data_IF_124492923827
#
_entry.id   IF_124492923827
#
_cell.length_a   1.000
_cell.length_b   1.000
_cell.length_c   1.000
_cell.angle_alpha   90.00
_cell.angle_beta   90.00
_cell.angle_gamma   90.00
#
_symmetry.space_group_name_H-M   'P 1'
#
loop_
_entity.id
_entity.type
_entity.pdbx_description
1 polymer ?
#
# COMPACT_ATOMS: atom_id res chain seq x y z
N UNK A 1 -10.84 44.38 72.83
CA UNK A 1 -9.49 43.48 72.97
C UNK A 1 -9.39 42.53 72.60
N UNK A 2 -8.60 42.06 71.19
CA UNK A 2 -7.75 41.10 70.87
C UNK A 2 -8.11 40.99 69.72
N UNK A 3 -6.87 41.68 69.30
CA UNK A 3 -6.44 41.45 68.07
C UNK A 3 -5.26 40.75 68.18
N UNK A 4 -4.70 39.19 67.15
CA UNK A 4 -3.44 39.08 67.64
C UNK A 4 -3.19 37.35 66.74
N UNK A 5 -4.22 36.83 66.59
CA UNK A 5 -4.30 35.07 66.06
C UNK A 5 -4.19 35.02 64.58
N UNK A 6 -4.28 35.88 63.65
CA UNK A 6 -4.13 35.39 62.42
C UNK A 6 -2.76 36.04 61.63
N UNK A 7 -1.95 36.28 62.40
CA UNK A 7 -0.61 36.84 61.47
C UNK A 7 0.69 35.59 61.69
N UNK A 8 0.31 34.29 61.99
CA UNK A 8 1.12 33.31 62.25
C UNK A 8 0.92 32.19 61.22
N UNK A 9 -0.29 32.14 60.80
CA UNK A 9 -0.82 31.05 60.03
C UNK A 9 -0.56 31.28 58.43
N UNK A 10 -0.29 32.51 57.95
CA UNK A 10 -0.04 32.94 56.58
C UNK A 10 1.12 32.32 56.38
N UNK A 11 2.31 32.13 57.10
CA UNK A 11 3.56 32.16 56.71
C UNK A 11 3.92 31.05 56.63
N UNK A 12 3.36 30.09 56.93
CA UNK A 12 4.17 28.96 56.91
C UNK A 12 3.15 27.51 56.12
N UNK A 13 2.17 28.22 55.13
CA UNK A 13 1.51 27.92 53.95
C UNK A 13 2.75 28.10 52.65
N UNK A 14 3.33 29.38 52.64
CA UNK A 14 4.23 29.94 51.21
C UNK A 14 5.72 29.18 51.57
N UNK A 15 6.22 28.29 52.52
CA UNK A 15 6.99 27.42 52.45
C UNK A 15 7.29 26.17 52.08
N UNK A 16 5.91 25.45 51.72
CA UNK A 16 5.41 24.82 51.40
C UNK A 16 5.09 24.20 49.83
N UNK A 17 4.84 25.53 49.46
CA UNK A 17 4.71 25.36 47.43
C UNK A 17 5.73 25.24 46.93
N UNK A 18 6.72 25.87 47.49
CA UNK A 18 8.30 25.69 46.58
C UNK A 18 9.27 24.43 46.59
N UNK A 19 8.60 23.42 47.37
CA UNK A 19 9.94 22.06 47.47
C UNK A 19 9.04 20.99 46.26
N UNK A 20 7.81 21.46 45.28
CA UNK A 20 7.30 20.18 44.61
C UNK A 20 8.02 20.40 43.09
N UNK A 21 8.55 21.79 42.39
CA UNK A 21 8.88 21.75 41.59
C UNK A 21 10.41 21.73 41.18
N UNK A 22 11.17 20.71 41.90
CA UNK A 22 12.70 20.56 41.80
C UNK A 22 12.95 18.74 41.64
N UNK A 23 11.46 18.15 41.41
CA UNK A 23 11.43 16.73 41.29
C UNK A 23 11.60 15.91 39.62
N UNK A 24 11.41 17.08 38.38
CA UNK A 24 11.20 16.71 37.15
C UNK A 24 12.41 16.62 36.80
N UNK A 25 14.13 16.29 37.18
CA UNK A 25 14.73 16.17 36.63
C UNK A 25 15.57 14.99 36.90
N UNK A 26 15.01 13.57 36.94
CA UNK A 26 16.23 12.15 36.83
C UNK A 26 15.18 11.38 36.29
N UNK A 27 14.84 11.11 35.19
CA UNK A 27 14.44 9.90 34.56
C UNK A 27 16.04 9.66 33.77
N UNK A 28 16.99 8.38 34.58
CA UNK A 28 17.78 8.25 33.36
C UNK A 28 17.25 7.56 32.35
N UNK A 29 16.43 7.75 31.36
CA UNK A 29 16.37 7.35 30.00
C UNK A 29 17.75 6.70 29.48
N UNK A 30 18.23 5.22 30.40
CA UNK A 30 19.23 4.76 29.47
C UNK A 30 18.13 3.92 28.51
N UNK A 31 18.47 4.80 27.57
CA UNK A 31 18.28 3.98 26.12
C UNK A 31 19.33 2.86 26.21
N UNK A 32 18.63 1.77 26.40
CA UNK A 32 19.48 0.68 26.12
C UNK A 32 19.67 1.23 24.43
N UNK A 33 20.77 1.76 23.85
CA UNK A 33 20.86 1.46 22.68
C UNK A 33 21.05 -0.07 22.44
N UNK A 34 20.40 -0.72 21.74
CA UNK A 34 20.39 -2.28 21.34
C UNK A 34 21.41 -1.94 19.83
N UNK A 35 22.51 -2.36 20.54
CA UNK A 35 23.62 -2.80 19.60
C UNK A 35 23.27 -3.86 18.90
N UNK A 36 23.35 -3.74 17.89
CA UNK A 36 23.41 -4.70 17.00
C UNK A 36 22.39 -5.93 16.63
N UNK A 37 21.48 -5.64 16.49
CA UNK A 37 20.27 -6.40 15.39
C UNK A 37 20.30 -5.45 14.01
N UNK A 38 20.95 -6.44 13.09
CA UNK A 38 21.32 -6.39 12.20
C UNK A 38 20.12 -5.71 11.25
N UNK A 39 19.97 -4.69 11.08
CA UNK A 39 18.72 -4.06 10.51
C UNK A 39 18.35 -5.62 9.52
N UNK A 40 16.96 -5.56 9.44
CA UNK A 40 16.42 -6.82 8.60
C UNK A 40 16.45 -5.84 6.82
N UNK A 41 17.25 -7.22 6.35
CA UNK A 41 17.44 -5.96 4.81
C UNK A 41 15.90 -5.14 4.33
N UNK A 42 16.02 -4.25 4.08
CA UNK A 42 14.71 -3.54 3.95
C UNK A 42 14.07 -3.78 2.90
N UNK A 43 12.94 -4.24 3.16
CA UNK A 43 12.30 -4.63 1.62
C UNK A 43 12.20 -3.68 0.42
N UNK A 44 12.25 -4.17 -0.80
CA UNK A 44 12.21 -3.54 -1.92
C UNK A 44 11.17 -2.22 -1.93
N UNK A 45 10.94 -0.97 -2.59
CA UNK A 45 10.28 -0.28 -2.88
C UNK A 45 8.94 -1.05 -3.61
N UNK A 46 7.61 -1.55 -3.15
CA UNK A 46 6.88 -1.58 -4.00
C UNK A 46 6.10 -0.52 -4.48
N UNK A 47 5.70 -0.33 -6.10
CA UNK A 47 5.10 0.85 -7.28
C UNK A 47 4.18 -0.07 -7.91
N UNK A 48 2.99 0.34 -7.81
CA UNK A 48 1.98 0.52 -8.88
C UNK A 48 2.37 0.84 -10.08
N UNK A 49 2.76 0.59 -11.13
CA UNK A 49 2.90 1.35 -12.51
C UNK A 49 1.56 2.48 -12.86
N UNK A 50 1.67 3.42 -13.23
CA UNK A 50 1.18 3.92 -13.73
C UNK A 50 -0.01 3.69 -14.73
N UNK A 51 0.58 3.65 -15.89
CA UNK A 51 0.27 3.37 -17.12
C UNK A 51 -0.98 2.14 -16.80
N UNK A 52 -0.74 1.22 -16.20
CA UNK A 52 -1.03 -0.13 -15.76
C UNK A 52 -1.65 -0.20 -14.44
N UNK A 53 -2.47 1.09 -13.97
CA UNK A 53 -3.05 0.68 -12.54
C UNK A 53 -4.79 0.73 -13.20
N UNK A 54 -4.73 1.70 -13.70
CA UNK A 54 -6.62 0.89 -14.33
C UNK A 54 -6.34 0.19 -15.90
N UNK A 55 -7.16 -0.71 -15.64
CA UNK A 55 -7.67 -1.46 -16.74
C UNK A 55 -9.74 -1.08 -17.46
N UNK A 56 -9.76 -2.12 -18.58
CA UNK A 56 -10.97 -1.80 -18.40
C UNK A 56 -11.30 -3.38 -19.68
N UNK A 57 -12.46 -3.99 -18.89
CA UNK A 57 -12.81 -4.82 -19.52
C UNK A 57 -14.31 -4.99 -20.50
N UNK A 58 -14.28 -5.46 -21.71
CA UNK A 58 -15.29 -4.86 -22.56
C UNK A 58 -16.49 -6.06 -22.88
N UNK A 59 -17.47 -5.80 -23.71
CA UNK A 59 -18.17 -6.50 -24.09
C UNK A 59 -18.10 -8.12 -24.76
N UNK A 60 -17.92 -8.97 -24.57
CA UNK A 60 -18.15 -10.01 -26.22
C UNK A 60 -18.22 -9.54 -27.29
N UNK A 61 -17.68 -9.57 -28.65
CA UNK A 61 -17.81 -9.59 -29.29
C UNK A 61 -17.28 -7.94 -29.90
N UNK A 62 -17.25 -7.49 -28.72
CA UNK A 62 -16.66 -5.35 -29.31
C UNK A 62 -15.32 -6.23 -30.44
N UNK A 63 -15.49 -5.11 -31.66
CA UNK A 63 -15.02 -5.01 -33.22
C UNK A 63 -13.52 -4.56 -32.59
N UNK A 64 -13.08 -4.11 -33.37
CA UNK A 64 -11.92 -3.58 -33.43
C UNK A 64 -12.39 -1.67 -33.11
N UNK A 65 -13.08 -1.27 -33.18
CA UNK A 65 -13.69 0.02 -32.90
C UNK A 65 -13.82 -0.02 -31.16
N UNK A 66 -13.33 -0.21 -30.81
CA UNK A 66 -13.41 0.11 -29.08
C UNK A 66 -14.19 1.87 -28.49
N UNK A 67 -15.37 1.57 -27.93
CA UNK A 67 -16.00 2.85 -27.73
C UNK A 67 -16.22 2.99 -25.88
N UNK A 68 -16.23 3.96 -25.01
CA UNK A 68 -16.65 3.99 -23.81
C UNK A 68 -17.88 3.53 -23.48
N UNK A 69 -18.80 3.27 -24.49
CA UNK A 69 -20.25 2.53 -23.94
C UNK A 69 -20.26 0.83 -24.10
N UNK A 70 -18.93 0.35 -24.73
CA UNK A 70 -19.07 -0.91 -25.05
C UNK A 70 -17.77 -1.33 -23.28
N UNK A 71 -18.05 -0.88 -22.34
CA UNK A 71 -17.15 -1.00 -21.62
C UNK A 71 -17.78 -1.83 -20.32
N UNK A 72 -18.11 -2.86 -19.77
CA UNK A 72 -18.62 -3.38 -18.52
C UNK A 72 -18.01 -3.07 -17.57
N UNK A 73 -16.72 -2.81 -17.37
CA UNK A 73 -15.90 -3.05 -15.86
C UNK A 73 -14.63 -2.22 -15.97
N UNK A 74 -14.37 -1.34 -15.57
CA UNK A 74 -12.85 -0.79 -15.11
C UNK A 74 -12.06 -1.23 -13.88
N UNK A 75 -11.22 -1.44 -13.94
CA UNK A 75 -10.51 -2.28 -12.45
C UNK A 75 -9.76 -1.00 -12.31
N UNK A 76 -9.17 -0.98 -11.59
CA UNK A 76 -8.51 0.26 -10.49
C UNK A 76 -7.60 -0.71 -9.55
N UNK A 77 -6.30 -0.71 -9.41
CA UNK A 77 -5.25 -0.94 -8.70
C UNK A 77 -4.88 0.03 -7.93
N UNK A 78 -5.57 0.34 -6.63
CA UNK A 78 -5.42 1.50 -5.78
C UNK A 78 -4.29 1.80 -4.96
N UNK A 79 -3.90 0.49 -4.40
CA UNK A 79 -2.53 0.57 -3.26
C UNK A 79 -2.20 -0.91 -2.92
N UNK A 80 -0.77 -0.81 -3.15
CA UNK A 80 -0.11 -1.49 -2.80
C UNK A 80 0.70 -1.72 -1.73
N UNK A 81 0.88 -2.86 -0.36
CA UNK A 81 1.98 -2.71 0.57
C UNK A 81 2.81 -4.08 0.41
N UNK A 82 3.87 -4.28 0.86
CA UNK A 82 4.93 -5.70 1.00
C UNK A 82 5.52 -5.45 1.74
N UNK A 83 5.81 -6.59 2.51
CA UNK A 83 6.81 -7.57 3.69
C UNK A 83 7.93 -8.33 2.81
N UNK A 84 9.35 -8.17 3.75
CA UNK A 84 10.00 -9.22 2.49
C UNK A 84 11.02 -9.98 3.29
N UNK A 85 11.00 -11.36 2.92
CA UNK A 85 12.45 -12.26 3.78
C UNK A 85 13.16 -12.89 2.70
N UNK A 86 14.53 -12.41 2.73
CA UNK A 86 15.70 -13.04 2.46
C UNK A 86 16.07 -14.32 2.40
N UNK A 87 15.97 -15.04 1.76
CA UNK A 87 16.54 -16.14 2.49
C UNK A 87 17.66 -16.87 0.98
N UNK A 88 19.12 -16.31 1.80
CA UNK A 88 19.92 -16.79 0.52
C UNK A 88 19.87 -16.25 -0.87
N UNK A 89 19.86 -16.61 -2.20
CA UNK A 89 19.97 -15.90 -3.50
C UNK A 89 18.03 -15.73 -3.88
N UNK A 90 17.09 -15.70 -3.12
CA UNK A 90 16.16 -15.76 -2.62
C UNK A 90 15.38 -14.47 -2.21
N UNK A 91 14.58 -14.00 -2.42
CA UNK A 91 13.74 -12.84 -1.75
C UNK A 91 11.82 -13.25 -1.70
N UNK A 92 11.51 -14.00 -0.69
CA UNK A 92 10.19 -14.03 -0.55
C UNK A 92 9.45 -12.60 0.02
N UNK A 93 8.11 -12.26 -0.90
CA UNK A 93 7.34 -11.35 -0.65
C UNK A 93 6.19 -11.37 -0.48
N UNK A 94 6.10 -11.02 0.55
CA UNK A 94 4.26 -10.70 0.65
C UNK A 94 3.93 -9.44 0.95
N UNK A 95 2.61 -9.52 -0.12
CA UNK A 95 1.74 -8.51 -0.86
C UNK A 95 0.28 -8.42 -0.18
N UNK A 96 0.05 -7.13 0.54
CA UNK A 96 -1.65 -6.56 0.68
C UNK A 96 -1.50 -6.16 -0.84
N UNK A 97 -3.08 -5.98 -1.35
CA UNK A 97 -3.38 -5.52 -3.09
C UNK A 97 -4.91 -4.78 -2.76
N UNK A 98 -4.89 -3.59 -2.80
CA UNK A 98 -6.53 -3.11 -2.83
C UNK A 98 -6.34 -3.04 -4.28
N UNK A 99 -7.40 -3.51 -4.93
CA UNK A 99 -7.81 -3.75 -6.44
C UNK A 99 -9.86 -3.86 -6.07
N UNK A 100 -10.03 -2.68 -7.07
CA UNK A 100 -11.47 -2.06 -7.11
C UNK A 100 -11.76 -2.40 -8.63
N UNK A 101 -13.57 -2.33 -8.63
CA UNK A 101 -13.96 -2.52 -10.04
C UNK A 101 -14.91 -1.56 -9.79
N UNK A 102 -15.34 -0.69 -10.93
CA UNK A 102 -16.48 -0.02 -11.21
C UNK A 102 -17.40 -0.27 -12.60
N UNK A 103 -18.23 -0.50 -12.12
CA UNK A 103 -19.54 -0.51 -13.45
C UNK A 103 -19.30 0.77 -14.63
N UNK A 104 -19.02 0.21 -16.16
CA UNK A 104 -19.32 0.50 -17.40
C UNK A 104 -20.85 0.43 -17.72
N UNK A 105 -20.58 1.41 -18.71
CA UNK A 105 -22.23 1.44 -19.59
C UNK A 105 -22.51 0.15 -19.44
N UNK A 106 -22.07 -0.92 -20.62
CA UNK A 106 -22.43 -2.06 -20.76
C UNK A 106 -22.11 -3.14 -19.54
N UNK A 107 -22.11 -2.47 -18.53
CA UNK A 107 -22.20 -3.95 -17.40
C UNK A 107 -23.40 -4.82 -17.34
N UNK A 108 -22.83 -5.96 -17.32
CA UNK A 108 -23.93 -7.11 -17.04
C UNK A 108 -22.98 -8.22 -15.56
N UNK A 109 -24.27 -8.05 -14.83
CA UNK A 109 -24.17 -9.04 -13.36
C UNK A 109 -22.98 -7.80 -12.54
N UNK A 110 -22.75 -8.14 -11.54
CA UNK A 110 -22.21 -8.25 -10.29
C UNK A 110 -20.39 -8.45 -10.24
N UNK A 111 -19.71 -9.31 -11.13
CA UNK A 111 -18.59 -9.84 -10.74
C UNK A 111 -17.42 -10.05 -11.93
N UNK A 112 -16.43 -9.34 -11.62
CA UNK A 112 -15.64 -8.90 -12.99
C UNK A 112 -14.19 -9.89 -12.54
N UNK A 113 -13.91 -10.53 -13.09
CA UNK A 113 -12.67 -11.73 -13.02
C UNK A 113 -11.20 -10.20 -14.07
N UNK A 114 -9.92 -9.92 -12.66
CA UNK A 114 -9.51 -9.39 -13.48
C UNK A 114 -8.27 -9.55 -13.63
N UNK A 115 -6.95 -9.48 -13.99
CA UNK A 115 -5.65 -10.18 -13.78
C UNK A 115 -4.42 -9.11 -13.52
N UNK A 116 -3.50 -9.27 -12.66
CA UNK A 116 -2.64 -8.34 -12.73
C UNK A 116 -0.77 -9.14 -12.40
N UNK A 117 -0.28 -8.58 -12.11
CA UNK A 117 1.02 -9.41 -12.49
C UNK A 117 1.77 -8.56 -11.12
N UNK A 118 2.97 -9.18 -10.80
CA UNK A 118 4.12 -8.40 -9.61
C UNK A 118 5.29 -9.05 -10.03
N UNK A 119 6.05 -7.99 -10.47
CA UNK A 119 7.24 -8.46 -11.22
C UNK A 119 8.47 -7.51 -10.02
N UNK A 120 9.75 -8.40 -9.61
CA UNK A 120 11.33 -7.80 -9.42
C UNK A 120 11.56 -7.41 -10.63
N UNK A 121 12.46 -6.09 -10.56
CA UNK A 121 13.13 -5.70 -11.18
C UNK A 121 14.44 -5.05 -10.79
N UNK A 122 15.53 -5.03 -11.21
CA UNK A 122 16.80 -4.26 -10.48
C UNK A 122 16.43 -2.62 -11.37
N UNK A 123 17.69 -2.32 -10.59
CA UNK A 123 17.64 -0.64 -11.12
C UNK A 123 18.29 -0.44 -12.33
N UNK A 124 18.52 -1.62 -13.08
CA UNK A 124 18.57 -1.14 -14.56
C UNK A 124 17.87 -1.78 -15.48
N UNK A 125 16.69 -2.12 -14.88
CA UNK A 125 15.18 -2.33 -15.51
C UNK A 125 14.69 -3.83 -16.09
N UNK A 126 16.43 -4.53 -15.60
CA UNK A 126 16.00 -6.13 -15.85
C UNK A 126 15.03 -6.70 -15.54
N UNK A 127 14.26 -7.55 -15.61
CA UNK A 127 13.29 -7.83 -14.93
C UNK A 127 13.78 -9.56 -14.75
N UNK A 128 13.95 -9.56 -13.03
CA UNK A 128 14.45 -10.84 -12.69
C UNK A 128 13.29 -12.08 -12.51
N UNK A 129 11.93 -11.71 -12.23
CA UNK A 129 10.89 -12.45 -12.36
C UNK A 129 9.55 -12.04 -12.11
N UNK A 130 8.77 -12.64 -12.98
CA UNK A 130 7.19 -12.20 -13.01
C UNK A 130 6.18 -12.92 -13.20
N UNK A 131 5.01 -12.93 -12.39
CA UNK A 131 4.19 -13.44 -11.76
C UNK A 131 2.69 -13.23 -11.88
N UNK A 132 1.76 -13.77 -12.59
CA UNK A 132 0.95 -13.17 -12.67
C UNK A 132 -0.22 -14.08 -12.03
N UNK A 133 -1.94 -12.87 -11.27
CA UNK A 133 -2.24 -13.21 -10.00
C UNK A 133 -4.05 -13.13 -10.85
N UNK A 134 -4.97 -13.64 -10.63
CA UNK A 134 -5.88 -13.76 -11.20
C UNK A 134 -6.86 -12.89 -9.80
N UNK A 135 -7.97 -12.09 -10.36
CA UNK A 135 -8.76 -11.68 -8.72
C UNK A 135 -10.34 -11.63 -9.54
N UNK A 136 -10.97 -11.83 -8.34
CA UNK A 136 -12.65 -11.82 -8.47
C UNK A 136 -12.90 -10.27 -7.67
N UNK A 137 -13.53 -9.50 -8.38
CA UNK A 137 -14.14 -8.29 -7.61
C UNK A 137 -15.91 -8.53 -8.00
N UNK A 138 -16.20 -8.37 -6.59
CA UNK A 138 -17.76 -8.36 -6.88
C UNK A 138 -18.51 -6.77 -5.94
N UNK A 139 -19.08 -6.54 -7.33
CA UNK A 139 -20.27 -4.91 -6.85
C UNK A 139 -20.91 -5.38 -6.16
N UNK A 140 -21.52 -4.87 -5.20
CA UNK A 140 -22.63 -4.89 -4.74
C UNK A 140 -23.83 -4.55 -5.48
N UNK A 141 -25.12 -4.73 -5.05
CA UNK A 141 -26.51 -4.58 -5.92
C UNK A 141 -26.03 -2.97 -5.86
N UNK A 142 -26.63 -2.70 -7.06
CA UNK A 142 -27.12 -0.76 -6.80
C UNK A 142 -25.78 0.10 -6.30
N UNK A 143 -24.49 -0.24 -5.81
CA UNK A 143 -23.69 -0.05 -6.17
C UNK A 143 -22.75 0.00 -7.78
N UNK A 144 -21.68 1.34 -7.60
CA UNK A 144 -21.43 1.22 -9.05
C UNK A 144 -20.05 0.94 -8.71
N UNK A 145 -19.55 0.65 -7.64
CA UNK A 145 -17.94 0.28 -7.44
C UNK A 145 -17.95 -0.59 -6.29
N UNK A 146 -17.23 -1.90 -6.85
CA UNK A 146 -16.99 -3.00 -5.25
C UNK A 146 -15.04 -3.12 -5.26
N UNK A 147 -14.80 -3.66 -4.11
CA UNK A 147 -13.53 -3.60 -3.80
C UNK A 147 -12.93 -5.16 -3.06
N UNK A 148 -11.59 -5.52 -3.40
CA UNK A 148 -11.48 -6.46 -2.30
C UNK A 148 -9.53 -6.14 -2.27
N UNK A 149 -9.55 -6.70 -0.84
CA UNK A 149 -7.62 -7.01 -0.05
C UNK A 149 -7.47 -8.10 -0.88
N UNK A 150 -6.30 -8.11 -1.91
CA UNK A 150 -6.29 -9.82 -1.83
C UNK A 150 -4.94 -9.74 -1.57
N UNK A 151 -4.49 -10.80 -0.54
CA UNK A 151 -2.91 -11.03 -0.64
C UNK A 151 -2.44 -12.33 -1.01
N UNK A 152 -1.04 -12.14 -1.73
CA UNK A 152 -0.28 -13.28 -2.18
C UNK A 152 1.20 -13.13 -1.79
N UNK A 153 1.90 -14.47 -1.54
CA UNK A 153 3.39 -14.38 -1.51
C UNK A 153 3.68 -14.73 -2.69
N UNK A 154 4.36 -14.40 -2.91
CA UNK A 154 6.10 -15.12 -4.55
C UNK A 154 7.07 -14.83 -4.05
N UNK A 155 8.30 -15.82 -4.90
CA UNK A 155 9.08 -15.99 -4.34
C UNK A 155 9.70 -15.51 -5.76
N UNK A 156 11.10 -14.60 -5.48
CA UNK A 156 11.56 -14.31 -6.58
C UNK A 156 12.93 -14.63 -6.55
N UNK A 157 14.23 -15.06 -7.50
CA UNK A 157 15.63 -14.71 -7.25
C UNK A 157 15.99 -13.74 -7.48
N UNK A 158 17.00 -13.19 -6.66
CA UNK A 158 17.57 -11.97 -6.43
C UNK A 158 18.63 -12.02 -7.53
N UNK A 159 19.51 -13.00 -8.12
CA UNK A 159 20.11 -12.73 -8.82
C UNK A 159 21.84 -12.54 -8.68
N UNK A 160 21.82 -12.73 -6.91
CA UNK A 160 22.76 -12.28 -6.61
C UNK A 160 22.89 -10.47 -6.39
N UNK A 161 22.15 -9.73 -6.93
CA UNK A 161 21.85 -8.38 -6.30
C UNK A 161 21.26 -8.03 -4.66
N UNK A 162 22.40 -6.82 -4.75
CA UNK A 162 21.53 -6.11 -3.55
C UNK A 162 20.05 -5.48 -3.64
N UNK A 163 19.50 -6.21 -2.11
CA UNK A 163 18.48 -5.98 -2.15
C UNK A 163 18.12 -4.28 -2.56
N UNK A 164 18.67 -3.23 -1.97
CA UNK A 164 18.61 -1.76 -2.14
C UNK A 164 18.74 -1.53 -3.46
N UNK A 165 19.02 -2.45 -4.52
CA UNK A 165 19.01 -2.39 -6.13
C UNK A 165 17.63 -3.02 -6.73
N UNK A 166 16.84 -3.37 -6.26
CA UNK A 166 15.54 -4.13 -6.42
C UNK A 166 14.43 -3.08 -5.98
N UNK A 167 13.67 -3.51 -7.49
CA UNK A 167 12.24 -2.99 -6.72
C UNK A 167 11.05 -4.02 -7.28
N UNK A 168 9.76 -3.53 -6.50
CA UNK A 168 8.54 -4.68 -6.73
C UNK A 168 8.03 -3.80 -7.54
N UNK A 169 7.64 -4.15 -8.36
CA UNK A 169 6.38 -3.30 -9.47
C UNK A 169 5.06 -4.36 -9.68
N UNK A 170 4.31 -4.10 -9.84
CA UNK A 170 2.68 -4.35 -9.94
C UNK A 170 1.77 -3.43 -11.07
N UNK A 171 1.04 -4.45 -11.87
CA UNK A 171 0.16 -3.56 -12.55
C UNK A 171 -0.95 -4.51 -12.75
N UNK A 172 -1.78 -4.02 -13.76
CA UNK A 172 -2.57 -4.99 -15.09
C UNK A 172 -1.88 -5.81 -15.93
N UNK A 173 -2.33 -7.05 -16.23
CA UNK A 173 -2.09 -7.52 -17.14
C UNK A 173 -3.53 -6.97 -18.46
N UNK A 174 -2.90 -5.83 -19.10
CA UNK A 174 -3.53 -5.76 -20.14
C UNK A 174 -4.52 -6.47 -21.62
N UNK A 175 -5.29 -6.13 -21.78
CA UNK A 175 -5.78 -6.99 -23.15
C UNK A 175 -5.41 -6.26 -23.91
N UNK A 176 -5.26 -6.38 -25.42
CA UNK A 176 -4.84 -5.79 -26.31
C UNK A 176 -6.09 -4.67 -26.89
N UNK A 177 -7.13 -5.19 -26.30
CA UNK A 177 -8.08 -4.14 -26.03
C UNK A 177 -8.25 -2.77 -25.53
N UNK A 178 -7.70 -3.12 -24.68
CA UNK A 178 -7.34 -2.51 -22.99
C UNK A 178 -6.55 -1.28 -23.39
N UNK A 179 -5.14 -1.65 -23.90
CA UNK A 179 -3.94 -1.29 -24.54
C UNK A 179 -4.51 -0.35 -25.79
N UNK A 180 -6.02 -0.10 -26.58
CA UNK A 180 -5.77 0.27 -27.79
C UNK A 180 -7.33 1.32 -27.08
N UNK A 181 -7.85 1.24 -26.01
CA UNK A 181 -8.75 1.85 -25.71
C UNK A 181 -8.00 2.93 -24.76
N UNK A 182 -6.88 2.71 -24.16
CA UNK A 182 -6.49 3.91 -23.55
C UNK A 182 -5.74 4.94 -24.48
N UNK A 183 -5.54 4.18 -25.65
CA UNK A 183 -4.42 4.52 -26.46
C UNK A 183 -5.46 5.67 -26.85
N UNK A 184 -6.30 5.71 -27.38
CA UNK A 184 -7.30 6.88 -27.88
C UNK A 184 -8.28 7.43 -26.89
N UNK A 185 -8.36 7.10 -25.65
CA UNK A 185 -8.97 8.00 -24.62
C UNK A 185 -8.34 8.38 -23.61
N UNK A 186 -6.96 8.58 -23.43
CA UNK A 186 -6.33 9.13 -22.47
C UNK A 186 -6.63 10.44 -22.53
N UNK A 187 -7.41 10.55 -20.82
CA UNK A 187 -7.12 12.26 -20.77
C UNK A 187 -8.65 12.93 -20.92
N UNK A 188 -9.50 12.50 -21.11
CA UNK A 188 -10.75 12.82 -21.48
C UNK A 188 -11.60 13.33 -20.19
#
# INVERSE_FOLDING_TARGET
>A
MSTGWYRSAAALLAAMGLAVLASCSYIPFVGKKSEGQPAAPACPIAVILRPLANTAVFRPGTGAEIRPIDVMFYGIYSDISASCQVNGATLRVSLDNVIAAERGPAAQGNDVDLTYFVSLTASDQTVLGKKSFGVRVSIPDRAKRGGVNDHVEVVFPTAGRPIADLNITAGFQESPQAIQFYKNYRGR
#
